data_IF_789547315293
#
_entry.id   IF_789547315293
#
_cell.length_a   1.000
_cell.length_b   1.000
_cell.length_c   1.000
_cell.angle_alpha   90.00
_cell.angle_beta   90.00
_cell.angle_gamma   90.00
#
_symmetry.space_group_name_H-M   'P 1'
#
loop_
_entity.id
_entity.type
_entity.pdbx_description
1 polymer ?
#
# COMPACT_ATOMS: atom_id res chain seq x y z
N UNK A 1 -17.89 -47.16 17.84
CA UNK A 1 -17.10 -47.84 18.54
C UNK A 1 -16.20 -46.54 18.42
N UNK A 2 -16.40 -45.92 19.76
CA UNK A 2 -15.33 -44.76 20.56
C UNK A 2 -13.83 -45.68 20.78
N UNK A 3 -12.47 -44.57 20.73
CA UNK A 3 -11.34 -45.24 21.47
C UNK A 3 -11.22 -43.41 21.90
N UNK A 4 -11.08 -43.32 23.12
CA UNK A 4 -10.75 -42.17 23.96
C UNK A 4 -9.03 -42.73 24.30
N UNK A 5 -8.28 -41.35 23.62
CA UNK A 5 -7.15 -41.82 24.87
C UNK A 5 -6.71 -41.31 25.74
N UNK A 6 -6.12 -41.75 26.96
CA UNK A 6 -6.30 -40.99 28.35
C UNK A 6 -5.63 -40.03 28.65
N UNK A 7 -5.84 -39.40 29.38
CA UNK A 7 -4.46 -37.81 30.29
C UNK A 7 -4.31 -38.32 30.77
N UNK A 8 -2.56 -38.15 31.58
CA UNK A 8 -1.75 -38.25 32.42
C UNK A 8 -2.41 -37.35 33.81
N UNK A 9 -2.63 -37.91 34.71
CA UNK A 9 -2.97 -36.84 35.98
C UNK A 9 -1.72 -36.41 36.67
N UNK A 10 -1.22 -35.02 37.25
CA UNK A 10 -0.58 -34.86 38.11
C UNK A 10 0.33 -35.17 38.49
N UNK A 11 1.41 -34.42 38.98
CA UNK A 11 2.69 -34.07 39.69
C UNK A 11 2.42 -32.99 40.56
N UNK A 12 2.63 -32.81 41.49
CA UNK A 12 2.37 -31.56 43.25
C UNK A 12 3.83 -31.69 43.18
N UNK A 13 4.33 -30.18 43.63
CA UNK A 13 5.26 -29.92 44.28
C UNK A 13 5.29 -28.41 44.34
N UNK A 14 4.64 -27.67 45.13
CA UNK A 14 5.43 -27.61 46.27
C UNK A 14 6.09 -26.21 46.49
N UNK A 15 5.80 -24.99 46.26
CA UNK A 15 6.85 -23.64 47.46
C UNK A 15 5.82 -22.81 47.63
N UNK A 16 6.44 -21.62 48.60
CA UNK A 16 5.19 -20.92 49.09
C UNK A 16 4.51 -19.78 48.88
N UNK A 17 3.51 -18.96 49.72
CA UNK A 17 3.00 -17.40 49.31
C UNK A 17 3.70 -16.67 49.39
N UNK A 18 3.25 -15.33 49.22
CA UNK A 18 3.69 -14.32 49.24
C UNK A 18 4.87 -13.44 48.06
N UNK A 19 4.03 -12.51 47.19
CA UNK A 19 4.62 -11.17 47.55
C UNK A 19 3.49 -10.04 47.17
N UNK A 20 3.10 -9.35 47.15
CA UNK A 20 1.77 -8.57 46.51
C UNK A 20 2.88 -7.29 46.39
N UNK A 21 2.87 -7.19 44.76
CA UNK A 21 3.27 -6.12 44.18
C UNK A 21 2.30 -5.40 43.67
N UNK A 22 2.34 -4.56 44.75
CA UNK A 22 1.80 -2.99 44.56
C UNK A 22 2.53 -2.90 43.09
N UNK A 23 1.65 -2.45 41.58
CA UNK A 23 1.71 -1.43 41.09
C UNK A 23 1.96 -0.21 41.13
N UNK A 24 3.38 0.45 40.65
CA UNK A 24 3.01 1.91 40.65
C UNK A 24 1.92 2.38 39.88
N UNK A 25 1.21 2.98 40.19
CA UNK A 25 0.45 4.04 39.45
C UNK A 25 1.53 5.13 38.56
N UNK A 26 0.98 5.71 37.22
CA UNK A 26 2.46 6.45 36.75
C UNK A 26 2.98 6.24 35.21
N UNK A 27 2.78 5.20 34.33
CA UNK A 27 3.04 5.84 33.11
C UNK A 27 2.01 5.86 32.35
N UNK A 28 1.36 7.06 31.59
CA UNK A 28 0.93 7.35 30.60
C UNK A 28 1.24 6.06 29.42
N UNK A 29 0.83 5.28 28.87
CA UNK A 29 1.66 4.79 27.36
C UNK A 29 1.25 5.61 26.73
N UNK A 30 2.43 6.34 26.50
CA UNK A 30 2.98 6.31 25.26
C UNK A 30 2.39 5.92 24.38
N UNK A 31 1.16 5.57 23.96
CA UNK A 31 0.53 4.94 22.49
C UNK A 31 0.26 5.76 21.45
N UNK A 32 1.81 6.20 21.09
CA UNK A 32 2.07 6.94 19.29
C UNK A 32 1.89 6.13 19.11
N UNK A 33 0.44 5.49 18.69
CA UNK A 33 -0.04 5.05 17.59
C UNK A 33 0.00 5.60 16.33
N UNK A 34 1.48 6.10 16.24
CA UNK A 34 1.95 6.55 14.65
C UNK A 34 1.29 6.26 13.52
N UNK A 35 -0.03 6.42 13.42
CA UNK A 35 -0.67 6.02 12.33
C UNK A 35 0.02 6.07 11.26
N UNK A 36 0.38 5.40 10.29
CA UNK A 36 1.32 5.83 9.30
C UNK A 36 0.00 6.08 8.56
N UNK A 37 -0.13 7.44 8.51
CA UNK A 37 -1.14 8.11 7.94
C UNK A 37 -0.99 8.33 6.62
N UNK A 38 -1.66 7.11 5.63
CA UNK A 38 -1.18 7.79 4.27
C UNK A 38 -2.72 8.81 3.92
N UNK A 39 -1.83 9.98 3.45
CA UNK A 39 -2.47 10.53 2.74
C UNK A 39 -2.79 10.52 1.86
N UNK A 40 -4.23 10.81 1.07
CA UNK A 40 -4.29 10.86 -0.70
C UNK A 40 -4.52 12.57 -1.08
N UNK A 41 -3.46 12.72 -2.18
CA UNK A 41 -3.28 14.29 -2.36
C UNK A 41 -3.80 14.21 -3.78
N UNK A 42 -4.09 13.46 -4.80
CA UNK A 42 -4.74 13.71 -5.62
C UNK A 42 -4.58 11.40 -6.31
N UNK A 43 -6.24 11.26 -7.10
CA UNK A 43 -6.62 10.38 -7.51
C UNK A 43 -7.48 10.18 -8.31
N UNK A 44 -7.04 9.54 -9.87
CA UNK A 44 -8.08 9.29 -10.91
C UNK A 44 -8.01 8.03 -11.87
N UNK A 45 -8.53 7.88 -12.99
CA UNK A 45 -8.75 6.85 -13.25
C UNK A 45 -7.56 7.18 -14.41
N UNK A 46 -6.69 6.45 -14.71
CA UNK A 46 -5.84 5.85 -15.98
C UNK A 46 -5.93 4.62 -16.60
N UNK A 47 -5.49 4.67 -17.73
CA UNK A 47 -5.01 2.99 -18.95
C UNK A 47 -3.33 2.63 -18.52
N UNK A 48 -3.23 2.01 -17.77
CA UNK A 48 -2.05 1.22 -17.88
C UNK A 48 -2.22 -0.65 -18.40
N UNK A 49 -0.48 -0.44 -19.08
CA UNK A 49 -0.11 -1.31 -19.89
C UNK A 49 -0.27 -2.72 -18.75
N UNK A 50 -1.11 -3.90 -19.24
CA UNK A 50 -0.66 -5.08 -18.59
C UNK A 50 0.54 -5.34 -18.71
N UNK A 51 1.57 -5.84 -17.87
CA UNK A 51 2.99 -7.10 -17.93
C UNK A 51 2.66 -8.10 -18.24
N UNK A 52 1.84 -8.75 -18.44
CA UNK A 52 1.63 -10.30 -19.15
C UNK A 52 0.40 -10.46 -20.46
N UNK A 53 -0.64 -9.35 -20.55
CA UNK A 53 -1.39 -9.61 -21.63
C UNK A 53 -1.05 -8.91 -22.64
N UNK A 54 -0.16 -7.85 -22.97
CA UNK A 54 -0.22 -6.79 -23.61
C UNK A 54 -1.42 -5.63 -23.60
N UNK A 55 -2.66 -6.15 -23.49
CA UNK A 55 -3.83 -4.62 -23.00
C UNK A 55 -3.48 -4.00 -22.19
N UNK A 56 -4.16 -2.72 -22.47
CA UNK A 56 -3.93 -1.50 -21.38
C UNK A 56 -5.44 -1.53 -20.54
N UNK A 57 -5.56 -1.52 -19.02
CA UNK A 57 -6.10 -1.72 -18.16
C UNK A 57 -6.77 -0.71 -17.40
N UNK A 58 -7.56 -0.41 -17.03
CA UNK A 58 -8.24 0.70 -15.88
C UNK A 58 -7.51 0.17 -14.55
N UNK A 59 -7.23 1.26 -13.92
CA UNK A 59 -6.75 1.39 -12.72
C UNK A 59 -6.87 3.10 -12.29
N UNK A 60 -6.66 2.53 -10.96
CA UNK A 60 -6.60 3.87 -10.48
C UNK A 60 -5.37 4.27 -9.43
N UNK A 61 -5.15 5.76 -10.11
CA UNK A 61 -3.76 6.16 -9.81
C UNK A 61 -3.62 7.38 -8.70
N UNK A 62 -3.40 6.80 -7.75
CA UNK A 62 -3.13 8.00 -6.34
C UNK A 62 -1.80 8.04 -6.06
N UNK A 63 -1.77 9.62 -5.99
CA UNK A 63 -0.32 10.57 -5.69
C UNK A 63 -0.54 10.96 -3.92
N UNK A 64 -0.02 10.00 -3.01
CA UNK A 64 0.19 9.92 -1.45
C UNK A 64 0.91 10.19 -0.91
N UNK A 65 1.11 10.59 0.38
CA UNK A 65 1.88 11.00 1.14
C UNK A 65 1.75 9.80 2.48
N UNK A 66 2.97 8.83 2.31
CA UNK A 66 3.18 8.41 3.61
C UNK A 66 4.62 8.60 4.77
N UNK A 67 3.68 8.44 5.72
CA UNK A 67 4.73 8.59 7.05
C UNK A 67 4.99 9.63 7.63
N UNK A 68 6.04 10.05 8.51
CA UNK A 68 6.48 11.52 8.93
C UNK A 68 7.19 12.08 8.24
N UNK A 69 8.07 11.55 7.27
CA UNK A 69 8.89 12.16 6.05
C UNK A 69 7.83 12.53 5.10
N UNK A 70 6.35 12.34 4.98
CA UNK A 70 5.55 12.28 3.98
C UNK A 70 6.16 12.42 2.26
N UNK A 71 6.80 10.87 2.21
CA UNK A 71 7.72 10.97 0.92
C UNK A 71 6.28 10.81 0.16
N UNK A 72 6.51 11.08 -1.30
CA UNK A 72 5.32 10.98 -2.47
C UNK A 72 5.39 9.37 -2.95
N UNK A 73 4.57 8.63 -2.78
CA UNK A 73 4.18 7.60 -3.39
C UNK A 73 3.10 7.81 -4.21
N UNK A 74 3.52 7.08 -5.34
CA UNK A 74 2.32 6.64 -6.58
C UNK A 74 1.65 5.10 -6.28
N UNK A 75 0.67 4.66 -6.15
CA UNK A 75 0.18 3.78 -5.92
C UNK A 75 -1.02 3.75 -7.06
N UNK A 76 -0.99 2.32 -7.70
CA UNK A 76 -1.97 1.55 -8.58
C UNK A 76 -2.84 0.62 -7.58
N UNK A 77 -4.24 0.86 -8.20
CA UNK A 77 -5.65 0.35 -7.40
C UNK A 77 -6.48 -0.32 -8.61
N UNK A 78 -6.73 -1.46 -8.08
CA UNK A 78 -7.64 -2.14 -9.15
C UNK A 78 -9.43 -1.22 -9.47
N UNK A 79 -9.33 -0.65 -8.10
CA UNK A 79 -10.67 0.29 -7.67
C UNK A 79 -10.15 1.24 -7.57
N UNK A 80 -11.10 2.35 -7.35
CA UNK A 80 -11.13 3.50 -6.18
C UNK A 80 -10.76 3.72 -5.13
N UNK A 81 -9.77 4.39 -4.96
CA UNK A 81 -10.09 4.36 -3.76
C UNK A 81 -10.77 5.81 -2.75
N UNK A 82 -11.21 5.21 -2.12
CA UNK A 82 -12.81 5.87 -1.56
C UNK A 82 -12.05 6.48 0.05
N UNK A 83 -11.80 7.83 0.20
CA UNK A 83 -10.59 7.98 1.60
C UNK A 83 -12.16 7.83 2.96
N UNK A 84 -12.90 7.89 2.75
CA UNK A 84 -14.18 7.80 3.56
C UNK A 84 -14.25 6.23 3.83
N UNK A 85 -13.96 5.24 2.85
CA UNK A 85 -13.87 3.52 3.62
C UNK A 85 -12.98 3.52 4.74
N UNK A 86 -13.21 2.63 5.59
CA UNK A 86 -12.42 1.94 6.63
C UNK A 86 -10.99 1.42 6.57
N UNK A 87 -11.03 1.01 4.95
CA UNK A 87 -9.86 -0.01 4.73
C UNK A 87 -9.29 0.94 3.45
N UNK A 88 -7.99 1.20 3.27
CA UNK A 88 -7.25 1.65 2.04
C UNK A 88 -7.45 0.33 1.34
N UNK A 89 -7.67 0.21 -0.11
CA UNK A 89 -7.50 -0.99 -1.11
C UNK A 89 -5.88 -1.13 -0.66
N UNK A 90 -6.12 -2.62 -1.19
CA UNK A 90 -4.81 -3.25 -1.25
C UNK A 90 -3.79 -2.15 -2.81
N UNK A 91 -2.87 -2.41 -2.48
CA UNK A 91 -2.13 -1.59 -3.70
C UNK A 91 -1.18 -2.96 -4.86
N UNK A 92 -1.59 -2.83 -6.27
CA UNK A 92 -1.25 -3.66 -6.82
C UNK A 92 0.01 -3.05 -7.43
N UNK A 93 0.38 -1.99 -6.94
CA UNK A 93 1.98 -1.45 -7.32
C UNK A 93 2.26 -0.31 -6.94
N UNK A 94 3.38 0.02 -6.12
CA UNK A 94 3.43 1.34 -5.09
C UNK A 94 5.14 1.58 -5.73
N UNK A 95 5.17 3.06 -5.75
CA UNK A 95 6.48 3.18 -6.56
C UNK A 95 6.41 4.78 -5.51
N UNK A 96 7.68 4.73 -4.70
CA UNK A 96 7.95 6.21 -4.05
C UNK A 96 8.70 7.06 -5.65
N UNK A 97 8.57 8.02 -5.43
CA UNK A 97 9.07 8.79 -6.73
C UNK A 97 10.18 10.27 -5.90
N UNK A 98 10.96 9.46 -4.91
CA UNK A 98 11.68 10.40 -4.16
C UNK A 98 13.03 10.66 -5.52
N UNK A 99 12.98 9.51 -6.05
CA UNK A 99 14.05 9.35 -7.27
C UNK A 99 13.55 9.09 -8.28
N UNK A 100 12.36 9.37 -8.84
CA UNK A 100 11.57 8.70 -10.09
C UNK A 100 11.66 9.89 -11.16
N UNK A 101 11.55 9.73 -12.33
CA UNK A 101 11.90 10.87 -13.65
C UNK A 101 10.53 10.78 -14.48
N UNK A 102 9.94 11.65 -14.18
CA UNK A 102 8.70 11.51 -15.07
C UNK A 102 8.80 11.98 -16.55
N UNK A 103 8.17 11.51 -17.45
CA UNK A 103 8.11 11.78 -18.89
C UNK A 103 6.92 12.12 -19.42
N UNK A 104 7.19 13.20 -19.98
CA UNK A 104 5.67 13.58 -20.48
C UNK A 104 5.61 12.65 -21.88
N UNK A 105 4.94 12.35 -22.93
CA UNK A 105 4.86 11.78 -23.62
C UNK A 105 6.02 10.97 -24.28
N UNK A 106 6.26 10.34 -23.23
CA UNK A 106 7.25 9.09 -24.13
C UNK A 106 7.19 8.95 -25.56
N UNK A 107 6.50 9.09 -26.47
CA UNK A 107 6.59 8.61 -27.64
C UNK A 107 6.79 7.10 -27.95
N UNK A 108 7.25 6.89 -28.81
CA UNK A 108 7.53 4.98 -29.22
C UNK A 108 7.88 4.32 -28.39
N UNK A 109 8.41 4.69 -27.07
CA UNK A 109 8.47 3.92 -25.99
C UNK A 109 7.49 3.48 -25.31
N UNK A 110 5.93 3.84 -25.34
CA UNK A 110 4.68 3.32 -24.95
C UNK A 110 4.33 1.96 -26.12
N UNK A 111 4.64 0.89 -24.87
CA UNK A 111 3.72 -0.20 -25.62
C UNK A 111 2.32 0.35 -26.48
N UNK A 112 2.50 -0.36 -27.41
CA UNK A 112 1.10 0.05 -28.73
C UNK A 112 0.55 1.11 -28.38
N UNK A 113 1.92 2.50 -28.77
CA UNK A 113 1.33 4.20 -28.44
C UNK A 113 0.19 4.59 -29.51
N UNK A 114 -0.52 3.31 -30.44
CA UNK A 114 -1.30 4.08 -31.69
C UNK A 114 -2.60 4.67 -31.72
N UNK A 115 -3.01 4.50 -30.01
CA UNK A 115 -4.48 5.35 -29.59
C UNK A 115 -4.36 5.87 -28.40
N UNK A 116 -3.48 6.53 -27.89
CA UNK A 116 -3.77 7.11 -27.01
C UNK A 116 -2.45 8.37 -26.48
N UNK A 117 -3.33 9.28 -26.87
CA UNK A 117 -2.54 10.69 -26.85
C UNK A 117 -2.15 11.17 -25.89
N UNK A 118 -2.31 10.76 -24.36
CA UNK A 118 -2.25 11.77 -23.34
C UNK A 118 -1.00 10.38 -22.34
N UNK A 119 0.29 10.07 -22.66
CA UNK A 119 0.85 9.50 -22.14
C UNK A 119 1.81 10.14 -20.83
N UNK A 120 2.16 9.15 -20.60
CA UNK A 120 3.36 9.45 -19.20
C UNK A 120 4.22 8.24 -18.85
N UNK A 121 5.37 8.26 -18.39
CA UNK A 121 5.90 7.59 -17.68
C UNK A 121 6.70 8.24 -16.50
N UNK A 122 6.61 7.06 -15.97
CA UNK A 122 7.58 7.24 -14.52
C UNK A 122 8.83 6.20 -14.25
N UNK A 123 9.55 6.80 -14.40
CA UNK A 123 11.03 6.13 -14.16
C UNK A 123 11.57 5.74 -13.10
N UNK A 124 11.65 4.86 -12.29
CA UNK A 124 12.87 4.84 -11.14
C UNK A 124 13.76 3.46 -11.36
N UNK A 125 15.29 3.70 -10.32
CA UNK A 125 16.03 2.39 -10.89
C UNK A 125 15.61 0.88 -11.10
N UNK A 126 14.17 0.83 -10.92
CA UNK A 126 13.72 -0.96 -11.11
C UNK A 126 12.90 -0.95 -12.21
N UNK A 127 12.24 0.19 -12.45
CA UNK A 127 11.26 -0.12 -13.36
C UNK A 127 10.91 1.33 -14.50
N UNK A 128 10.51 0.97 -15.50
CA UNK A 128 9.47 2.23 -15.90
C UNK A 128 7.71 1.49 -16.48
N UNK A 129 7.01 2.52 -15.66
CA UNK A 129 5.61 1.97 -15.68
C UNK A 129 5.61 3.46 -16.77
N UNK A 130 4.25 2.70 -17.48
CA UNK A 130 3.51 3.75 -18.30
C UNK A 130 2.19 4.14 -18.25
N UNK A 131 1.55 5.12 -18.58
CA UNK A 131 0.32 5.46 -18.13
C UNK A 131 -0.44 5.93 -19.01
N UNK A 132 -1.75 6.55 -18.81
CA UNK A 132 -2.43 7.22 -19.56
C UNK A 132 -3.77 7.49 -19.03
N UNK A 133 -4.02 9.29 -19.07
CA UNK A 133 -5.33 9.65 -19.29
C UNK A 133 -5.90 10.29 -19.89
N UNK A 134 -7.21 10.59 -19.72
CA UNK A 134 -8.11 10.83 -20.51
C UNK A 134 -7.74 12.60 -21.52
N UNK A 135 -6.24 13.23 -20.69
CA UNK A 135 -6.93 14.68 -21.31
C UNK A 135 -5.25 15.06 -20.60
N UNK A 136 -4.92 16.52 -21.42
CA UNK A 136 -3.27 16.48 -21.09
C UNK A 136 -3.17 17.31 -19.54
N UNK A 137 -4.39 17.70 -19.51
CA UNK A 137 -4.58 18.29 -18.05
C UNK A 137 -4.69 17.50 -16.54
N UNK A 138 -4.95 16.08 -16.67
CA UNK A 138 -4.84 15.43 -16.03
C UNK A 138 -3.49 14.73 -15.56
N UNK A 139 -2.74 14.90 -16.59
CA UNK A 139 -1.15 14.68 -16.82
C UNK A 139 -0.40 15.36 -15.75
#
# INVERSE_FOLDING_TARGET
>A
PRAAIPRPLSSSEKYPPTHTHTHPEGMPAENDAFSSQITLLRGGWVKKPSRHLGRWRDRWLALTLHGQYQLPVLQTYRYAWDPRRESIPAATESVELALAIITANPGDRVPEARFVTHTFAVATADAVLFFACASADEK
#
